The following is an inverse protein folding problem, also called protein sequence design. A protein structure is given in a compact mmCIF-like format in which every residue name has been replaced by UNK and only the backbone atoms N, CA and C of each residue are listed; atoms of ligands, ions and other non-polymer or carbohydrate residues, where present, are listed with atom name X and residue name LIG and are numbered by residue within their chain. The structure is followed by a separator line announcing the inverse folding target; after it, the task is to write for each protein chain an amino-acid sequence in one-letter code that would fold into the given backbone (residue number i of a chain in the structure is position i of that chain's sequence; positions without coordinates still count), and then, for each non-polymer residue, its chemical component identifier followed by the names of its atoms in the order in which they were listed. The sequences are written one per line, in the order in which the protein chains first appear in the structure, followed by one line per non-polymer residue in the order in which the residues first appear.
data_IF_200979071660
#
_entry.id   IF_200979071660
#
_cell.length_a   1.000
_cell.length_b   1.000
_cell.length_c   1.000
_cell.angle_alpha   90.00
_cell.angle_beta   90.00
_cell.angle_gamma   90.00
#
_symmetry.space_group_name_H-M   'P 1'
#
loop_
_entity.id
_entity.type
_entity.pdbx_description
1 polymer ?
#
# COMPACT_ATOMS: atom_id res chain seq x y z
N UNK A 1 -17.67 2.86 25.83
CA UNK A 1 -18.37 1.64 24.37
C UNK A 1 -17.45 1.25 23.55
N UNK A 2 -17.65 -0.06 22.72
CA UNK A 2 -17.05 -0.64 22.28
C UNK A 2 -16.66 0.02 20.91
N UNK A 3 -16.05 -0.09 20.41
CA UNK A 3 -16.02 0.83 18.75
C UNK A 3 -16.32 -0.11 18.20
N UNK A 4 -16.74 0.19 16.55
CA UNK A 4 -17.24 -0.37 15.24
C UNK A 4 -16.62 0.26 14.39
N UNK A 5 -15.70 -0.33 13.82
CA UNK A 5 -14.84 -0.35 12.80
C UNK A 5 -15.21 -1.77 11.19
N UNK A 6 -15.35 -0.31 10.53
CA UNK A 6 -15.44 -1.26 8.89
C UNK A 6 -14.03 -1.23 8.38
N UNK A 7 -13.70 -1.91 7.98
CA UNK A 7 -12.41 -1.92 6.58
C UNK A 7 -13.55 -2.68 5.03
N UNK A 8 -13.31 -1.05 4.59
CA UNK A 8 -13.44 -1.44 2.98
C UNK A 8 -12.52 -1.53 1.95
N UNK A 9 -12.62 -2.48 1.06
CA UNK A 9 -11.48 -2.72 -0.05
C UNK A 9 -12.27 -3.29 -0.98
N UNK A 10 -11.95 -2.75 -2.43
CA UNK A 10 -12.26 -2.73 -3.37
C UNK A 10 -11.47 -4.03 -4.42
N UNK A 11 -12.52 -4.99 -4.63
CA UNK A 11 -12.12 -6.33 -5.11
C UNK A 11 -11.36 -6.00 -6.74
N UNK A 12 -10.17 -6.28 -6.64
CA UNK A 12 -9.55 -6.40 -8.04
C UNK A 12 -9.32 -4.58 -8.48
N UNK A 13 -9.33 -3.68 -7.76
CA UNK A 13 -10.06 -2.51 -7.78
C UNK A 13 -9.29 -1.52 -9.15
N UNK A 14 -7.98 -1.85 -9.77
CA UNK A 14 -7.92 -1.40 -11.21
C UNK A 14 -8.47 -2.21 -12.36
N UNK A 15 -7.79 -3.59 -12.30
CA UNK A 15 -8.67 -4.38 -13.42
C UNK A 15 -10.17 -4.06 -13.41
N UNK A 16 -11.36 -4.28 -12.26
CA UNK A 16 -12.12 -3.84 -12.21
C UNK A 16 -12.99 -2.84 -12.71
N UNK A 17 -12.11 -1.74 -12.40
CA UNK A 17 -12.50 -0.48 -13.33
C UNK A 17 -12.39 -0.70 -14.90
N UNK A 18 -11.18 -1.08 -15.47
CA UNK A 18 -10.93 -1.62 -16.50
C UNK A 18 -11.94 -2.31 -17.53
N UNK A 19 -12.32 -3.21 -16.42
CA UNK A 19 -13.78 -4.16 -16.97
C UNK A 19 -14.92 -3.26 -17.13
N UNK A 20 -15.06 -2.40 -16.24
CA UNK A 20 -16.29 -1.65 -15.99
C UNK A 20 -16.22 -1.44 -17.42
N UNK A 21 -15.36 -0.32 -17.64
CA UNK A 21 -15.28 0.91 -18.47
C UNK A 21 -15.54 0.10 -19.89
N UNK A 22 -14.48 -1.00 -20.03
CA UNK A 22 -14.33 -1.74 -21.51
C UNK A 22 -14.97 -3.55 -21.33
N UNK A 23 -16.08 -2.93 -22.08
CA UNK A 23 -16.99 -4.61 -21.96
C UNK A 23 -15.93 -5.88 -22.31
N UNK A 24 -14.92 -5.71 -23.34
CA UNK A 24 -14.57 -6.55 -23.97
C UNK A 24 -13.24 -7.21 -23.23
N UNK A 25 -12.64 -6.47 -21.92
CA UNK A 25 -11.91 -7.28 -20.98
C UNK A 25 -13.22 -7.93 -19.67
N UNK A 26 -13.75 -8.19 -19.94
CA UNK A 26 -14.90 -8.60 -18.88
C UNK A 26 -14.68 -10.23 -19.66
N UNK A 27 -14.64 -11.21 -18.21
CA UNK A 27 -14.52 -12.72 -18.05
C UNK A 27 -13.15 -13.31 -18.64
N UNK A 28 -12.25 -12.21 -19.56
CA UNK A 28 -11.26 -12.52 -19.74
C UNK A 28 -10.01 -12.59 -18.30
N UNK A 29 -9.17 -13.47 -18.20
CA UNK A 29 -7.59 -12.76 -17.66
C UNK A 29 -6.62 -11.59 -18.14
N UNK A 30 -7.12 -10.74 -17.35
CA UNK A 30 -6.15 -9.65 -17.03
C UNK A 30 -5.67 -8.99 -16.14
N UNK A 31 -4.60 -7.89 -16.53
CA UNK A 31 -3.56 -7.59 -15.80
C UNK A 31 -3.52 -6.00 -15.66
N UNK A 32 -3.28 -5.25 -15.58
CA UNK A 32 -3.12 -3.74 -15.38
C UNK A 32 -1.56 -3.47 -15.41
N UNK A 33 -0.69 -2.92 -16.11
CA UNK A 33 0.06 -2.80 -15.93
C UNK A 33 1.26 -3.08 -17.27
N UNK A 34 2.48 -2.85 -17.40
CA UNK A 34 3.36 -3.00 -18.62
C UNK A 34 3.59 -4.25 -18.66
N UNK A 35 3.30 -4.77 -20.18
CA UNK A 35 3.91 -6.11 -20.72
C UNK A 35 4.94 -6.15 -20.96
N UNK A 36 6.26 -4.99 -20.67
CA UNK A 36 7.56 -5.03 -21.13
C UNK A 36 8.51 -5.90 -20.28
N UNK A 37 9.83 -6.19 -20.98
CA UNK A 37 10.67 -7.14 -19.75
C UNK A 37 10.55 -6.80 -17.77
N UNK A 38 10.86 -5.27 -17.41
CA UNK A 38 10.73 -4.96 -16.22
C UNK A 38 9.37 -4.25 -15.75
N UNK A 39 8.43 -4.37 -16.85
CA UNK A 39 6.50 -4.55 -16.16
C UNK A 39 6.52 -5.20 -15.25
N UNK A 40 5.54 -4.92 -14.56
CA UNK A 40 4.71 -5.32 -12.73
C UNK A 40 3.60 -5.34 -13.06
N UNK A 41 2.50 -6.39 -12.42
CA UNK A 41 1.14 -6.49 -12.33
C UNK A 41 1.21 -5.70 -11.35
N UNK A 42 0.13 -4.53 -11.48
CA UNK A 42 -0.02 -3.33 -10.25
C UNK A 42 -1.81 -4.33 -10.02
N UNK A 43 -2.30 -4.37 -10.87
CA UNK A 43 -3.90 -5.45 -10.17
C UNK A 43 -3.88 -6.63 -11.01
N UNK A 44 -4.63 -7.68 -11.02
CA UNK A 44 -5.08 -8.81 -11.74
C UNK A 44 -6.81 -9.17 -11.36
N UNK A 45 -7.23 -9.38 -12.84
CA UNK A 45 -8.63 -9.26 -12.43
C UNK A 45 -8.73 -11.23 -11.71
N UNK A 46 -10.06 -11.66 -11.01
CA UNK A 46 -10.13 -12.69 -10.73
C UNK A 46 -10.02 -13.88 -11.73
N UNK A 47 -10.03 -13.99 -13.03
CA UNK A 47 -9.91 -14.52 -14.14
C UNK A 47 -8.36 -15.00 -14.16
N UNK A 48 -7.76 -13.78 -13.90
CA UNK A 48 -6.14 -14.16 -14.02
C UNK A 48 -5.72 -14.88 -12.62
N UNK A 49 -6.11 -14.03 -11.57
CA UNK A 49 -5.83 -14.60 -10.09
C UNK A 49 -6.46 -16.15 -10.39
N UNK A 50 -6.93 -17.11 -10.83
CA UNK A 50 -7.58 -18.47 -11.35
C UNK A 50 -5.97 -19.46 -11.62
N UNK A 51 -5.07 -18.37 -12.19
CA UNK A 51 -4.12 -19.05 -13.27
C UNK A 51 -2.77 -18.89 -11.91
N UNK A 52 -3.01 -17.86 -11.15
CA UNK A 52 -1.97 -17.84 -9.68
C UNK A 52 -1.03 -16.39 -10.30
N UNK A 53 -1.39 -15.53 -10.97
CA UNK A 53 -1.58 -13.95 -10.44
C UNK A 53 -1.83 -13.45 -9.95
N UNK A 54 -0.71 -12.77 -9.69
CA UNK A 54 -1.08 -11.61 -8.59
C UNK A 54 -0.10 -10.02 -8.56
N UNK A 55 -1.05 -9.45 -8.01
CA UNK A 55 -0.70 -8.11 -7.84
C UNK A 55 1.11 -7.76 -7.37
N UNK A 56 1.93 -6.92 -7.58
CA UNK A 56 3.77 -7.16 -7.69
C UNK A 56 4.50 -8.08 -8.21
N UNK A 57 3.42 -8.69 -9.15
CA UNK A 57 4.44 -10.07 -9.78
C UNK A 57 5.19 -9.23 -11.01
N UNK A 58 6.45 -9.96 -11.40
CA UNK A 58 6.53 -9.77 -12.55
C UNK A 58 5.99 -9.80 -13.76
N UNK A 59 5.44 -9.53 -14.75
CA UNK A 59 4.86 -9.03 -15.89
C UNK A 59 5.36 -10.46 -16.87
N UNK A 60 6.58 -10.66 -16.74
CA UNK A 60 7.16 -11.84 -17.14
C UNK A 60 6.78 -13.61 -16.46
N UNK A 61 6.87 -13.22 -15.36
CA UNK A 61 6.16 -14.16 -14.14
C UNK A 61 4.76 -14.92 -14.88
N UNK A 62 3.76 -13.78 -14.55
CA UNK A 62 2.48 -13.44 -15.47
C UNK A 62 1.88 -13.98 -16.59
N UNK A 63 3.06 -13.60 -17.54
CA UNK A 63 2.52 -14.31 -18.78
C UNK A 63 3.23 -15.51 -19.23
N UNK A 64 3.77 -15.98 -18.29
CA UNK A 64 4.28 -18.00 -17.94
C UNK A 64 3.12 -18.19 -17.59
N UNK A 65 2.31 -18.24 -15.86
CA UNK A 65 1.33 -18.66 -15.31
C UNK A 65 0.57 -18.42 -16.27
N UNK A 66 -0.21 -17.70 -16.99
CA UNK A 66 -1.24 -17.19 -17.62
C UNK A 66 -0.79 -16.90 -19.04
N UNK A 67 -0.43 -17.81 -20.46
CA UNK A 67 0.19 -17.44 -21.82
C UNK A 67 -1.16 -16.21 -22.63
N UNK A 68 -2.03 -16.55 -22.27
CA UNK A 68 -3.25 -15.74 -22.81
C UNK A 68 -3.74 -14.80 -21.92
N UNK A 69 -2.94 -13.81 -20.85
CA UNK A 69 -2.88 -12.72 -20.28
C UNK A 69 -3.15 -11.68 -20.71
N UNK A 70 -3.69 -10.78 -20.74
CA UNK A 70 -4.01 -9.27 -21.19
C UNK A 70 -3.96 -8.57 -20.63
N UNK A 71 -2.63 -7.18 -20.68
CA UNK A 71 -2.01 -6.20 -20.61
C UNK A 71 -2.54 -5.39 -20.90
N UNK A 72 -3.39 -4.41 -19.82
CA UNK A 72 -4.02 -2.97 -20.34
C UNK A 72 -2.89 -2.28 -19.34
N UNK A 73 -2.70 -0.58 -19.75
CA UNK A 73 -2.08 0.54 -19.37
C UNK A 73 -3.06 0.86 -17.94
N UNK A 74 -2.48 1.46 -16.76
CA UNK A 74 -3.25 1.83 -15.36
C UNK A 74 -3.58 3.45 -15.99
N UNK A 75 -4.73 3.50 -15.76
CA UNK A 75 -4.98 4.74 -15.86
C UNK A 75 -5.41 5.51 -14.71
N UNK A 76 -4.18 6.49 -13.73
CA UNK A 76 -4.16 6.84 -12.55
C UNK A 76 -5.13 7.64 -12.10
N UNK A 77 -5.36 8.60 -12.85
CA UNK A 77 -6.00 9.85 -13.16
C UNK A 77 -7.66 9.17 -13.08
N UNK A 78 -7.86 8.31 -13.82
CA UNK A 78 -9.83 7.20 -13.73
C UNK A 78 -9.79 6.87 -12.05
N UNK A 79 -8.30 6.05 -11.67
CA UNK A 79 -8.72 5.18 -10.47
C UNK A 79 -8.33 6.59 -9.25
N UNK A 80 -8.03 7.07 -9.58
CA UNK A 80 -8.24 8.31 -8.25
C UNK A 80 -9.74 9.03 -8.25
N UNK A 81 -10.18 9.06 -9.33
CA UNK A 81 -11.41 9.82 -9.62
C UNK A 81 -12.69 8.90 -8.66
N UNK A 82 -12.18 7.58 -9.49
CA UNK A 82 -13.45 6.40 -8.78
C UNK A 82 -13.03 6.60 -7.15
N UNK A 83 -12.01 6.73 -6.99
CA UNK A 83 -11.79 6.56 -5.29
C UNK A 83 -12.24 7.54 -4.67
N UNK A 84 -12.30 9.11 -5.12
CA UNK A 84 -12.83 10.51 -4.66
C UNK A 84 -14.28 9.60 -4.40
N UNK A 85 -14.93 9.03 -5.81
CA UNK A 85 -16.63 8.91 -5.29
C UNK A 85 -16.57 7.52 -4.21
N UNK A 86 -15.94 6.88 -4.28
CA UNK A 86 -16.34 5.54 -2.88
C UNK A 86 -16.10 6.54 -1.60
N UNK A 87 -15.01 7.22 -1.62
CA UNK A 87 -14.83 8.12 -0.17
C UNK A 87 -16.20 8.88 -0.09
N UNK A 88 -16.79 9.88 -0.83
CA UNK A 88 -18.09 10.47 -0.97
C UNK A 88 -19.14 9.98 -0.29
N UNK A 89 -19.07 8.50 -0.70
CA UNK A 89 -20.03 7.55 -0.24
C UNK A 89 -19.61 7.16 1.75
N UNK A 90 -18.40 6.82 1.74
CA UNK A 90 -18.59 6.94 3.30
C UNK A 90 -18.06 7.82 4.37
N UNK A 91 -18.57 8.90 3.27
CA UNK A 91 -18.60 10.50 3.75
C UNK A 91 -20.15 10.58 4.58
N UNK A 92 -20.86 9.46 3.97
CA UNK A 92 -21.90 9.40 4.74
C UNK A 92 -22.93 9.30 5.42
N UNK A 93 -21.59 8.29 5.90
CA UNK A 93 -21.87 7.67 7.39
C UNK A 93 -21.06 8.06 8.07
N UNK A 94 -19.68 8.66 7.95
CA UNK A 94 -18.86 8.80 8.75
C UNK A 94 -17.51 9.84 8.50
N UNK A 95 -17.22 11.07 9.19
CA UNK A 95 -15.85 11.90 8.58
C UNK A 95 -14.57 10.90 9.48
N UNK A 96 -14.95 9.66 10.58
CA UNK A 96 -13.78 9.13 10.76
C UNK A 96 -12.82 8.37 9.70
N UNK A 97 -12.47 8.21 8.43
CA UNK A 97 -12.07 7.62 7.68
C UNK A 97 -10.48 7.30 7.57
N UNK A 98 -9.95 6.34 7.74
CA UNK A 98 -8.47 6.27 7.12
C UNK A 98 -8.30 5.67 6.58
N UNK A 99 -7.78 6.61 4.80
CA UNK A 99 -7.07 5.41 3.90
C UNK A 99 -6.06 5.00 3.72
N UNK A 100 -5.99 3.78 3.41
CA UNK A 100 -4.70 2.91 3.49
C UNK A 100 -4.07 3.38 1.84
N UNK A 101 -4.79 3.26 0.68
CA UNK A 101 -4.57 3.23 -0.80
C UNK A 101 -5.83 3.67 -1.20
N UNK A 102 -5.81 3.66 -2.54
CA UNK A 102 -6.90 4.08 -3.34
C UNK A 102 -8.38 3.21 -3.27
N UNK A 103 -8.09 2.12 -3.23
CA UNK A 103 -8.90 0.96 -3.03
C UNK A 103 -9.46 0.59 -1.51
N UNK A 104 -8.72 1.10 -0.31
CA UNK A 104 -9.18 0.64 0.99
C UNK A 104 -8.88 1.97 2.10
N UNK A 105 -9.60 1.51 3.01
CA UNK A 105 -10.04 2.31 4.11
C UNK A 105 -10.78 1.66 5.50
N UNK A 106 -10.36 2.55 6.56
CA UNK A 106 -10.72 1.90 7.65
C UNK A 106 -12.06 3.11 8.15
N UNK A 107 -13.38 2.83 8.37
CA UNK A 107 -14.08 3.86 9.14
C UNK A 107 -14.29 3.67 10.02
N UNK A 108 -14.29 4.48 11.13
CA UNK A 108 -14.82 4.40 12.31
C UNK A 108 -16.41 4.95 12.55
N UNK A 109 -17.48 4.13 12.57
CA UNK A 109 -18.49 4.09 12.60
C UNK A 109 -19.28 4.30 14.02
N UNK A 110 -18.54 3.65 15.16
CA UNK A 110 -19.16 4.28 16.42
C UNK A 110 -19.94 5.25 16.67
N UNK A 111 -19.79 5.99 16.70
CA UNK A 111 -20.82 7.09 15.86
C UNK A 111 -20.77 7.49 14.85
N UNK A 112 -22.36 7.23 14.15
CA UNK A 112 -22.74 7.79 12.83
C UNK A 112 -23.81 8.47 12.54
N UNK A 113 -23.72 9.55 11.28
CA UNK A 113 -24.03 10.71 11.10
C UNK A 113 -25.95 9.86 10.55
N UNK A 114 -25.95 8.58 10.71
CA UNK A 114 -26.98 7.71 9.95
C UNK A 114 -27.82 7.55 11.01
N UNK A 115 -27.04 7.31 12.59
CA UNK A 115 -27.54 7.17 13.87
C UNK A 115 -28.28 5.14 13.52
N UNK A 116 -27.37 4.74 12.60
CA UNK A 116 -27.40 3.34 12.40
C UNK A 116 -27.06 2.24 13.28
N UNK A 117 -27.35 1.27 13.97
CA UNK A 117 -27.14 1.02 15.81
C UNK A 117 -26.05 -0.04 15.13
N UNK A 118 -26.30 -1.13 13.84
CA UNK A 118 -25.22 -1.96 13.60
C UNK A 118 -23.80 -1.67 12.35
N UNK A 119 -23.06 -1.74 12.92
CA UNK A 119 -21.69 -1.51 11.81
C UNK A 119 -22.06 -2.39 10.84
N UNK A 120 -22.44 -3.52 10.87
CA UNK A 120 -22.66 -4.65 9.49
C UNK A 120 -24.00 -4.07 8.46
N UNK A 121 -24.76 -3.26 9.08
CA UNK A 121 -25.90 -2.76 8.35
C UNK A 121 -25.47 -1.43 7.29
N UNK A 122 -24.30 -0.60 8.19
CA UNK A 122 -23.40 0.17 7.46
C UNK A 122 -22.92 -0.19 6.36
N UNK A 123 -21.99 -1.18 6.36
CA UNK A 123 -21.08 -1.80 5.54
C UNK A 123 -21.99 -2.75 4.53
N UNK A 124 -23.10 -3.20 4.35
CA UNK A 124 -24.18 -3.26 3.98
C UNK A 124 -24.00 -2.30 2.53
N UNK A 125 -24.50 -1.08 3.02
CA UNK A 125 -25.29 -0.24 2.95
C UNK A 125 -23.93 0.47 1.72
N UNK A 126 -23.14 0.49 2.20
CA UNK A 126 -21.58 1.22 1.52
C UNK A 126 -21.76 0.05 0.53
N UNK A 127 -20.83 -0.94 0.87
CA UNK A 127 -21.58 -2.17 -0.35
C UNK A 127 -22.15 -1.84 -1.65
N UNK A 128 -23.90 -1.70 -1.08
CA UNK A 128 -24.60 -1.66 -1.84
C UNK A 128 -24.50 -0.95 -2.74
N UNK A 129 -24.48 0.80 -2.54
CA UNK A 129 -24.09 2.17 -3.00
C UNK A 129 -23.22 2.14 -3.98
N UNK A 130 -21.89 1.76 -3.82
CA UNK A 130 -20.73 1.22 -4.24
C UNK A 130 -21.00 0.63 -5.64
N UNK A 131 -21.85 -0.69 -5.92
CA UNK A 131 -22.38 -1.48 -6.69
C UNK A 131 -22.97 -0.62 -7.75
N UNK A 132 -24.08 -0.33 -7.30
CA UNK A 132 -25.50 0.84 -7.82
C UNK A 132 -25.22 1.69 -8.43
N UNK A 133 -24.56 2.63 -7.94
CA UNK A 133 -23.73 4.26 -8.02
C UNK A 133 -22.30 3.77 -9.35
N UNK A 134 -21.64 3.04 -8.44
CA UNK A 134 -19.81 2.99 -9.55
C UNK A 134 -20.12 1.75 -10.01
N UNK A 135 -20.74 0.84 -10.08
CA UNK A 135 -21.15 -0.53 -10.91
C UNK A 135 -19.47 -1.54 -10.64
N UNK A 136 -18.88 -1.68 -9.35
CA UNK A 136 -17.96 -1.97 -8.63
C UNK A 136 -18.19 -2.63 -7.49
N UNK A 137 -17.06 -4.01 -7.18
CA UNK A 137 -17.38 -4.54 -6.13
C UNK A 137 -16.49 -4.31 -4.79
N UNK A 138 -17.26 -4.45 -3.54
CA UNK A 138 -16.10 -4.23 -2.48
C UNK A 138 -16.52 -5.18 -1.62
N UNK A 139 -15.47 -5.67 -0.81
CA UNK A 139 -15.46 -6.78 0.51
C UNK A 139 -15.22 -5.61 1.52
N UNK A 140 -16.13 -6.15 2.82
CA UNK A 140 -16.42 -5.66 3.76
C UNK A 140 -15.93 -6.64 4.79
N UNK A 141 -15.14 -6.25 6.06
CA UNK A 141 -14.99 -6.24 7.25
C UNK A 141 -15.05 -5.12 8.28
N UNK A 142 -15.98 -6.17 9.33
CA UNK A 142 -16.39 -5.38 11.03
C UNK A 142 -15.97 -5.92 11.90
N UNK A 143 -15.20 -4.89 13.02
CA UNK A 143 -14.94 -5.91 14.48
C UNK A 143 -14.82 -4.33 15.12
N UNK A 144 -14.59 -4.56 16.52
CA UNK A 144 -14.05 -3.55 17.04
C UNK A 144 -12.82 -2.85 17.24
N UNK A 145 -11.91 -3.57 16.30
CA UNK A 145 -10.87 -2.71 15.96
C UNK A 145 -10.02 -3.00 14.85
N UNK A 146 -8.85 -2.12 13.91
CA UNK A 146 -8.33 -2.35 12.55
C UNK A 146 -8.16 -3.41 12.17
N UNK A 147 -7.39 -4.22 13.23
CA UNK A 147 -6.66 -5.45 13.03
C UNK A 147 -7.49 -6.36 12.60
N UNK A 148 -8.91 -6.62 13.42
CA UNK A 148 -9.57 -7.71 13.08
C UNK A 148 -10.76 -7.33 11.90
N UNK A 149 -10.78 -5.97 11.64
CA UNK A 149 -11.87 -5.41 10.87
C UNK A 149 -10.94 -5.79 9.22
N UNK A 150 -9.61 -5.25 9.13
CA UNK A 150 -8.97 -5.99 8.11
C UNK A 150 -9.14 -6.99 7.45
N UNK A 151 -8.54 -7.93 8.34
CA UNK A 151 -8.55 -9.38 8.54
C UNK A 151 -9.89 -9.97 7.75
N UNK A 152 -10.70 -9.33 8.46
CA UNK A 152 -12.60 -9.97 8.03
C UNK A 152 -12.42 -9.87 6.50
N UNK A 153 -12.49 -8.46 6.04
CA UNK A 153 -12.54 -7.94 4.97
C UNK A 153 -12.04 -8.93 3.84
N UNK A 154 -10.86 -9.48 4.49
CA UNK A 154 -10.22 -10.26 3.15
C UNK A 154 -10.68 -11.86 3.35
N UNK A 155 -11.73 -12.45 4.33
CA UNK A 155 -11.95 -13.56 4.99
C UNK A 155 -12.82 -14.59 4.11
N UNK A 156 -13.78 -13.54 2.94
CA UNK A 156 -15.09 -13.79 2.01
C UNK A 156 -14.89 -13.23 0.69
N UNK A 157 -13.68 -12.77 0.18
CA UNK A 157 -13.78 -12.50 -1.24
C UNK A 157 -13.38 -13.34 -1.89
N UNK A 158 -14.24 -12.86 -3.25
CA UNK A 158 -15.26 -11.45 -3.73
C UNK A 158 -16.11 -11.00 -3.06
N UNK A 159 -16.64 -9.90 -3.01
CA UNK A 159 -17.88 -9.46 -2.67
C UNK A 159 -18.46 -10.00 -1.53
N UNK A 160 -17.40 -10.47 -0.55
CA UNK A 160 -17.41 -10.68 1.18
C UNK A 160 -17.87 -9.83 2.03
N UNK A 161 -18.31 -10.29 2.83
CA UNK A 161 -18.77 -9.27 4.02
C UNK A 161 -18.89 -10.30 5.28
N UNK A 162 -17.73 -10.13 6.60
CA UNK A 162 -17.53 -10.76 7.40
C UNK A 162 -17.34 -9.98 8.70
N UNK A 163 -18.42 -10.36 9.76
CA UNK A 163 -18.37 -9.36 10.99
C UNK A 163 -17.45 -10.88 11.87
N UNK A 164 -16.58 -10.03 13.29
CA UNK A 164 -15.57 -10.61 13.74
C UNK A 164 -15.71 -9.94 15.07
N UNK A 165 -17.02 -11.10 15.61
CA UNK A 165 -17.61 -10.44 17.51
C UNK A 165 -16.24 -10.57 18.43
N UNK A 166 -16.32 -10.07 19.64
CA UNK A 166 -15.62 -9.86 20.30
C UNK A 166 -15.28 -11.23 21.09
N UNK A 167 -16.89 -11.71 21.22
CA UNK A 167 -16.64 -13.38 21.69
C UNK A 167 -16.03 -14.58 20.71
N UNK A 168 -15.98 -13.99 19.79
CA UNK A 168 -15.32 -14.65 18.51
C UNK A 168 -14.13 -14.93 18.66
N UNK A 169 -13.60 -13.63 18.72
CA UNK A 169 -11.96 -12.87 18.01
C UNK A 169 -10.82 -13.93 18.48
N UNK A 170 -11.29 -14.32 19.88
CA UNK A 170 -10.23 -15.55 20.04
C UNK A 170 -9.95 -16.56 19.69
N UNK A 171 -11.41 -17.40 19.33
CA UNK A 171 -11.25 -18.45 18.80
C UNK A 171 -10.71 -18.28 17.00
N UNK A 172 -10.95 -17.20 16.35
CA UNK A 172 -11.01 -16.82 15.20
C UNK A 172 -9.34 -16.80 15.04
N UNK A 173 -8.65 -15.92 15.71
CA UNK A 173 -7.05 -15.37 15.96
C UNK A 173 -6.88 -16.93 15.81
N UNK A 174 -6.57 -17.74 16.79
CA UNK A 174 -5.82 -19.31 17.03
C UNK A 174 -6.27 -19.60 15.89
N UNK A 175 -7.03 -20.28 14.71
CA UNK A 175 -6.71 -20.34 13.59
C UNK A 175 -6.22 -19.94 12.64
N UNK A 176 -5.51 -18.97 12.94
CA UNK A 176 -5.54 -17.59 11.69
C UNK A 176 -4.32 -17.84 11.35
N UNK A 177 -3.85 -18.52 9.84
CA UNK A 177 -2.75 -18.64 10.22
C UNK A 177 -1.65 -17.57 9.73
N UNK A 178 -0.25 -17.79 9.91
CA UNK A 178 0.58 -16.17 10.10
C UNK A 178 0.71 -15.26 8.94
N UNK A 179 0.58 -16.13 8.27
CA UNK A 179 0.76 -15.03 6.64
C UNK A 179 -0.54 -14.12 6.60
N UNK A 180 -1.58 -14.27 7.06
CA UNK A 180 -2.75 -13.92 7.56
C UNK A 180 -3.05 -12.53 8.09
N UNK A 181 -1.73 -12.33 9.27
CA UNK A 181 -1.66 -11.22 10.37
C UNK A 181 -1.52 -10.01 9.62
N UNK A 182 -1.98 -9.05 9.41
CA UNK A 182 -1.69 -8.04 9.05
C UNK A 182 -0.71 -7.62 9.37
N UNK A 183 0.62 -6.84 8.48
CA UNK A 183 1.75 -6.40 8.72
C UNK A 183 2.64 -7.71 8.39
N UNK A 184 2.40 -8.44 8.45
CA UNK A 184 3.39 -9.86 8.46
C UNK A 184 3.20 -10.21 6.83
N UNK A 185 4.66 -9.76 6.34
CA UNK A 185 4.71 -10.36 4.97
C UNK A 185 5.66 -11.69 4.73
N UNK A 186 5.95 -11.92 3.44
CA UNK A 186 6.42 -12.85 3.18
C UNK A 186 7.74 -13.41 4.11
N UNK A 187 8.37 -12.44 4.34
CA UNK A 187 10.22 -12.41 5.30
C UNK A 187 9.56 -12.81 6.32
N UNK A 188 8.94 -12.07 7.11
CA UNK A 188 8.43 -12.27 8.12
C UNK A 188 7.63 -13.26 8.89
N UNK A 189 7.03 -14.03 7.51
CA UNK A 189 6.50 -15.27 8.08
C UNK A 189 7.41 -16.18 7.91
N UNK A 190 8.07 -16.17 7.23
CA UNK A 190 8.97 -17.14 7.02
C UNK A 190 10.32 -17.75 8.10
N UNK A 191 10.66 -16.19 8.82
CA UNK A 191 10.83 -16.25 10.39
C UNK A 191 10.42 -16.59 11.25
N UNK A 192 9.32 -16.26 11.40
CA UNK A 192 8.27 -16.86 12.03
C UNK A 192 7.83 -18.64 12.40
N UNK A 193 7.77 -18.70 10.95
CA UNK A 193 7.93 -20.41 10.92
C UNK A 193 9.39 -20.82 11.26
N UNK A 194 10.54 -20.43 11.17
CA UNK A 194 12.09 -21.07 11.68
C UNK A 194 11.61 -20.84 13.38
N UNK A 195 10.71 -20.24 13.79
CA UNK A 195 10.72 -19.84 15.33
C UNK A 195 9.57 -20.82 15.78
N UNK A 196 8.72 -21.99 14.65
CA UNK A 196 7.57 -22.47 15.60
C UNK A 196 6.44 -21.63 14.75
N UNK A 197 6.55 -20.76 15.13
CA UNK A 197 5.28 -20.21 14.90
C UNK A 197 4.34 -20.03 13.28
N UNK A 198 3.54 -20.83 13.25
CA UNK A 198 2.71 -20.86 11.88
C UNK A 198 1.35 -20.49 12.09
N UNK A 199 0.43 -20.27 13.15
CA UNK A 199 -0.73 -19.47 13.26
C UNK A 199 -0.56 -19.42 14.87
N UNK A 200 -1.96 -18.25 14.58
CA UNK A 200 -2.25 -17.36 15.83
C UNK A 200 -1.86 -17.94 17.34
N UNK A 201 -2.97 -19.68 17.67
CA UNK A 201 -2.08 -20.15 18.63
C UNK A 201 -0.96 -19.91 19.53
N UNK A 202 0.16 -20.71 18.37
CA UNK A 202 1.06 -20.16 18.79
C UNK A 202 2.02 -18.90 18.61
N UNK A 203 1.94 -17.97 17.89
CA UNK A 203 2.26 -16.80 17.99
C UNK A 203 1.53 -16.55 19.75
N UNK A 204 0.45 -16.40 19.83
CA UNK A 204 -0.24 -15.86 21.64
C UNK A 204 0.10 -16.48 22.58
N UNK A 205 1.54 -18.07 22.27
CA UNK A 205 2.13 -18.71 23.42
C UNK A 205 3.20 -18.06 23.63
N UNK A 206 3.96 -17.38 22.55
CA UNK A 206 4.96 -16.48 22.73
C UNK A 206 4.98 -15.51 23.81
N UNK A 207 5.86 -15.11 24.52
CA UNK A 207 5.98 -13.81 25.30
C UNK A 207 6.32 -12.70 24.94
N UNK A 208 6.18 -11.86 25.58
CA UNK A 208 5.96 -10.35 24.61
C UNK A 208 7.68 -10.14 24.61
N UNK A 209 8.39 -10.04 25.44
CA UNK A 209 9.74 -10.42 25.44
C UNK A 209 10.55 -10.94 24.19
N UNK A 210 10.15 -12.50 23.75
CA UNK A 210 10.76 -12.97 23.08
C UNK A 210 10.12 -12.20 21.41
N UNK A 211 9.00 -11.83 21.55
CA UNK A 211 8.89 -11.48 19.92
C UNK A 211 9.48 -9.71 19.67
N UNK A 212 9.37 -9.05 21.39
CA UNK A 212 10.42 -7.77 20.73
C UNK A 212 11.83 -8.17 20.54
N UNK A 213 12.10 -9.21 20.99
CA UNK A 213 14.29 -9.28 20.87
C UNK A 213 13.84 -9.73 19.23
N UNK A 214 12.93 -10.52 18.97
CA UNK A 214 12.97 -11.30 17.73
C UNK A 214 12.35 -10.16 16.33
N UNK A 215 11.43 -9.26 16.77
CA UNK A 215 10.93 -8.60 15.48
C UNK A 215 10.98 -6.80 15.93
N UNK A 216 11.31 -6.51 16.87
CA UNK A 216 11.55 -5.32 17.56
C UNK A 216 10.14 -4.29 17.88
N UNK A 217 9.92 -3.28 17.73
CA UNK A 217 8.83 -2.78 17.69
C UNK A 217 7.49 -3.80 16.82
N UNK A 218 7.57 -4.24 16.11
CA UNK A 218 6.66 -5.31 15.73
C UNK A 218 6.18 -6.29 16.42
N UNK A 219 6.65 -6.78 17.36
CA UNK A 219 6.82 -7.63 18.18
C UNK A 219 5.92 -7.28 19.57
N UNK A 220 6.11 -6.11 19.58
CA UNK A 220 4.75 -5.42 20.65
C UNK A 220 3.13 -6.33 19.83
N UNK A 221 3.02 -5.39 18.66
CA UNK A 221 1.84 -5.45 18.05
C UNK A 221 1.20 -6.93 17.83
N UNK A 222 2.35 -7.72 17.42
CA UNK A 222 2.30 -9.32 17.11
C UNK A 222 1.94 -10.36 18.59
N UNK A 223 2.18 -9.37 19.61
CA UNK A 223 1.96 -9.79 20.82
C UNK A 223 0.35 -9.52 21.56
N UNK A 224 0.31 -8.36 20.79
CA UNK A 224 -1.06 -7.60 21.14
C UNK A 224 -2.25 -8.12 20.10
N UNK A 225 -1.80 -8.72 18.69
CA UNK A 225 -2.82 -8.55 17.92
C UNK A 225 -3.24 -10.40 17.92
N UNK A 226 -2.47 -11.30 18.43
CA UNK A 226 -2.50 -12.67 18.74
C UNK A 226 -3.50 -12.86 19.77
N UNK A 227 -3.74 -11.48 20.96
CA UNK A 227 -4.70 -11.64 21.68
C UNK A 227 -5.80 -10.94 21.60
N UNK A 228 -6.04 -10.42 20.19
CA UNK A 228 -7.29 -9.43 19.85
C UNK A 228 -7.16 -7.84 20.35
N UNK A 229 -6.12 -7.70 20.84
CA UNK A 229 -5.85 -5.71 20.88
C UNK A 229 -5.21 -5.39 20.01
N UNK A 230 -6.12 -4.10 19.25
CA UNK A 230 -5.33 -3.41 18.21
C UNK A 230 -6.00 -1.93 18.83
N UNK A 231 -5.36 -1.01 20.04
CA UNK A 231 -5.61 0.18 20.62
C UNK A 231 -5.57 1.86 19.64
N UNK A 232 -4.74 1.58 18.44
CA UNK A 232 -4.46 2.25 17.31
C UNK A 232 -6.24 2.91 16.96
N UNK A 233 -6.26 4.41 17.05
CA UNK A 233 -7.77 5.12 16.33
C UNK A 233 -7.93 5.06 14.98
N UNK A 234 -8.51 5.03 13.98
CA UNK A 234 -8.95 5.41 13.15
C UNK A 234 -8.78 6.72 12.50
N UNK A 235 -7.50 7.29 11.81
CA UNK A 235 -6.82 8.50 11.69
C UNK A 235 -7.51 9.01 11.02
N UNK A 236 -8.35 10.41 10.49
CA UNK A 236 -8.72 10.50 9.92
C UNK A 236 -8.12 11.64 8.97
N UNK A 237 -6.79 12.12 9.86
CA UNK A 237 -6.16 12.99 9.09
C UNK A 237 -4.68 12.80 9.18
N UNK A 238 -4.02 12.57 7.95
CA UNK A 238 -2.50 11.82 8.18
C UNK A 238 -1.44 13.11 7.34
N UNK A 239 -0.63 13.22 8.47
CA UNK A 239 0.05 14.59 7.88
C UNK A 239 1.29 13.70 7.01
N UNK A 240 2.01 14.32 6.14
CA UNK A 240 2.45 13.80 4.81
C UNK A 240 4.02 13.70 5.27
N UNK A 241 4.89 13.14 5.90
CA UNK A 241 6.03 13.16 5.95
C UNK A 241 7.26 12.68 4.39
N UNK A 242 6.54 12.75 3.58
CA UNK A 242 7.70 12.95 2.21
C UNK A 242 6.70 12.87 0.91
N UNK A 243 7.50 13.42 0.20
CA UNK A 243 7.67 13.14 -1.38
C UNK A 243 8.52 12.91 -2.20
N UNK A 244 8.35 11.83 -3.24
CA UNK A 244 9.54 11.33 -3.71
C UNK A 244 8.91 11.28 -5.23
N UNK A 245 9.97 10.33 -5.58
CA UNK A 245 9.64 9.22 -7.04
C UNK A 245 11.31 8.88 -7.39
N UNK A 246 10.71 7.94 -7.99
CA UNK A 246 11.77 6.71 -9.03
C UNK A 246 11.41 5.93 -10.16
N UNK A 247 12.64 5.93 -11.21
CA UNK A 247 12.13 5.05 -12.62
C UNK A 247 13.49 3.93 -12.19
N UNK A 248 12.43 3.26 -12.71
CA UNK A 248 13.50 1.90 -13.32
C UNK A 248 13.87 2.25 -14.41
N UNK A 249 14.97 2.08 -14.81
CA UNK A 249 15.24 2.22 -15.79
C UNK A 249 14.66 1.58 -17.21
N UNK A 250 15.00 1.04 -18.45
CA UNK A 250 14.49 -0.04 -19.07
C UNK A 250 15.99 -0.77 -19.45
N UNK A 251 17.34 -0.42 -19.39
CA UNK A 251 18.40 -0.70 -19.20
C UNK A 251 19.15 -0.22 -18.54
N UNK A 252 20.36 -0.80 -17.92
CA UNK A 252 21.37 -1.12 -16.92
C UNK A 252 21.70 0.70 -17.47
N UNK A 253 22.45 1.71 -16.56
CA UNK A 253 22.76 2.29 -17.15
C UNK A 253 24.37 2.51 -16.22
N UNK A 254 25.82 2.76 -16.55
CA UNK A 254 26.69 2.75 -15.92
C UNK A 254 27.99 3.90 -16.32
N UNK A 255 27.16 5.02 -17.12
CA UNK A 255 28.08 5.90 -18.04
C UNK A 255 27.47 7.10 -16.86
N UNK A 256 28.56 7.98 -16.44
CA UNK A 256 27.79 8.78 -15.57
C UNK A 256 27.25 9.82 -16.63
N UNK A 257 27.57 10.13 -17.73
CA UNK A 257 26.51 10.76 -19.00
C UNK A 257 25.35 10.70 -18.78
N UNK A 258 24.77 9.13 -18.80
CA UNK A 258 23.64 8.54 -18.73
C UNK A 258 22.91 8.65 -16.90
N UNK A 259 23.61 8.70 -16.32
CA UNK A 259 22.77 8.46 -15.41
C UNK A 259 22.51 10.24 -14.43
N UNK A 260 23.56 11.07 -15.10
CA UNK A 260 23.27 12.22 -14.68
C UNK A 260 22.03 12.99 -15.58
N UNK A 261 22.10 12.68 -16.46
CA UNK A 261 20.55 13.07 -17.40
C UNK A 261 19.81 12.16 -16.66
N UNK A 262 19.40 10.54 -16.31
CA UNK A 262 18.46 10.18 -15.69
C UNK A 262 18.34 10.94 -14.26
N UNK A 263 19.45 11.45 -13.37
CA UNK A 263 18.98 12.21 -12.39
C UNK A 263 18.21 13.67 -12.73
N UNK A 264 18.58 14.23 -13.27
CA UNK A 264 17.70 15.50 -13.95
C UNK A 264 16.62 15.25 -14.37
N UNK A 265 16.08 14.06 -15.03
CA UNK A 265 14.77 14.09 -15.23
C UNK A 265 14.05 13.69 -13.63
N UNK A 266 14.46 12.76 -12.96
CA UNK A 266 13.69 12.36 -11.75
C UNK A 266 13.84 13.59 -10.81
N UNK A 267 15.01 14.51 -10.75
CA UNK A 267 14.64 15.72 -10.10
C UNK A 267 13.81 16.60 -10.58
N UNK A 268 13.45 16.86 -12.07
CA UNK A 268 12.46 17.60 -12.23
C UNK A 268 10.94 17.53 -12.03
N UNK A 269 11.06 15.50 -12.26
CA UNK A 269 9.11 15.52 -11.76
C UNK A 269 9.43 15.52 -10.05
N UNK A 270 10.19 15.08 -9.06
CA UNK A 270 10.18 15.69 -7.71
C UNK A 270 9.88 17.12 -7.40
N UNK A 271 10.18 18.14 -8.35
CA UNK A 271 9.80 19.77 -8.30
C UNK A 271 8.51 19.70 -8.22
N UNK A 272 8.20 18.55 -9.88
CA UNK A 272 6.70 19.40 -10.19
C UNK A 272 5.67 18.39 -9.50
N UNK A 273 6.29 16.98 -8.33
CA UNK A 273 5.55 16.39 -7.00
C UNK A 273 5.35 17.43 -6.27
N UNK A 274 5.93 18.19 -5.42
CA UNK A 274 6.54 19.04 -4.74
C UNK A 274 5.50 20.03 -4.81
N UNK A 275 5.74 20.60 -6.36
CA UNK A 275 4.71 22.21 -6.25
C UNK A 275 3.10 21.73 -5.91
N UNK A 276 2.80 20.18 -7.13
CA UNK A 276 1.32 19.68 -6.59
C UNK A 276 0.76 19.47 -5.27
N UNK A 277 1.84 19.22 -4.29
CA UNK A 277 1.40 18.63 -3.08
C UNK A 277 1.24 19.57 -2.23
N UNK A 278 2.57 20.72 -2.13
CA UNK A 278 2.60 22.06 -1.24
C UNK A 278 3.58 21.57 -0.37
N UNK A 279 4.28 20.51 -0.53
CA UNK A 279 5.09 19.98 0.51
C UNK A 279 5.93 20.57 0.54
N UNK A 280 7.03 20.26 1.63
CA UNK A 280 8.24 21.43 2.35
C UNK A 280 8.99 20.44 3.55
N UNK A 281 9.88 19.93 2.98
CA UNK A 281 10.90 19.66 3.36
C UNK A 281 12.72 19.78 3.22
N UNK A 282 13.25 19.40 4.35
CA UNK A 282 14.74 20.07 4.09
C UNK A 282 15.50 18.93 4.11
N UNK A 283 15.37 17.78 4.04
CA UNK A 283 16.24 16.26 3.44
C UNK A 283 15.90 15.40 2.47
N UNK A 284 17.01 16.11 1.74
CA UNK A 284 17.09 15.24 0.25
C UNK A 284 17.71 13.74 0.15
N UNK A 285 16.90 12.84 -0.28
CA UNK A 285 17.75 11.78 -0.22
C UNK A 285 17.81 11.07 -1.70
N UNK A 286 18.77 10.28 -2.03
CA UNK A 286 19.19 9.66 -2.80
C UNK A 286 19.01 8.31 -3.01
N UNK A 287 18.42 7.89 -3.85
CA UNK A 287 17.77 5.96 -3.81
C UNK A 287 18.64 5.59 -4.61
N UNK A 288 19.74 4.29 -5.19
CA UNK A 288 19.81 3.63 -6.51
C UNK A 288 20.02 2.24 -6.00
N UNK A 289 19.40 1.60 -6.98
CA UNK A 289 19.38 0.09 -6.90
C UNK A 289 19.78 -0.27 -8.31
N UNK A 290 20.65 -1.46 -7.93
CA UNK A 290 21.51 -1.68 -9.02
C UNK A 290 21.03 -2.95 -9.85
N UNK A 291 21.72 -3.59 -10.68
CA UNK A 291 21.52 -4.89 -11.59
C UNK A 291 20.76 -5.88 -10.49
N UNK A 292 21.84 -6.25 -9.75
CA UNK A 292 21.62 -6.88 -8.78
C UNK A 292 20.51 -7.07 -7.47
N UNK A 293 20.11 -5.96 -7.78
CA UNK A 293 18.70 -5.81 -6.82
C UNK A 293 19.21 -4.84 -5.12
N UNK A 294 20.75 -4.62 -5.10
CA UNK A 294 21.15 -4.17 -3.96
C UNK A 294 20.96 -2.66 -4.11
N UNK A 295 20.56 -2.22 -2.86
CA UNK A 295 20.10 -0.98 -2.94
C UNK A 295 20.53 -0.07 -2.15
N UNK A 296 21.28 1.24 -2.65
CA UNK A 296 21.75 2.03 -1.62
C UNK A 296 21.44 3.44 -1.62
N UNK A 297 20.79 3.86 -0.42
CA UNK A 297 20.81 5.23 0.10
C UNK A 297 21.79 6.02 0.85
N UNK A 298 21.36 7.72 0.49
CA UNK A 298 22.48 8.53 0.57
C UNK A 298 21.51 9.92 1.12
N UNK A 299 21.41 11.13 2.03
CA UNK A 299 20.67 11.80 2.40
C UNK A 299 21.44 13.03 3.09
N UNK A 300 20.76 14.10 2.67
CA UNK A 300 21.79 15.35 3.19
C UNK A 300 20.82 16.58 3.67
N UNK A 301 20.29 16.45 4.78
CA UNK A 301 19.99 17.66 5.75
C UNK A 301 20.21 19.23 5.13
N UNK A 302 19.32 20.01 4.96
CA UNK A 302 19.60 21.55 4.49
C UNK A 302 19.28 22.36 5.89
N UNK A 303 19.45 23.38 6.60
CA UNK A 303 18.90 24.74 6.98
C UNK A 303 17.72 25.45 6.47
N UNK A 304 17.32 24.59 5.40
CA UNK A 304 15.83 25.66 4.61
C UNK A 304 15.60 24.72 4.27
N UNK A 305 14.27 24.89 3.59
CA UNK A 305 13.41 24.26 2.84
C UNK A 305 13.96 24.12 0.94
N UNK A 306 14.03 22.55 0.96
CA UNK A 306 14.65 22.04 -0.65
C UNK A 306 12.88 22.37 -1.65
N UNK A 307 13.23 23.48 -2.63
CA UNK A 307 11.88 23.72 -3.44
C UNK A 307 12.38 23.95 -5.29
N UNK A 308 13.81 24.10 -5.51
CA UNK A 308 14.01 24.54 -6.49
C UNK A 308 14.87 22.86 -7.09
N UNK A 309 15.05 22.92 -8.45
CA UNK A 309 15.74 22.23 -9.53
C UNK A 309 17.38 23.02 -8.94
N UNK A 310 17.89 24.09 -9.12
CA UNK A 310 19.05 24.84 -9.05
C UNK A 310 19.55 24.26 -7.84
N UNK A 311 18.56 23.85 -6.19
CA UNK A 311 19.14 23.52 -5.00
C UNK A 311 19.60 22.04 -5.57
N UNK A 312 18.20 20.63 -5.40
CA UNK A 312 17.96 19.74 -5.49
C UNK A 312 19.02 19.08 -6.44
N UNK A 313 19.17 19.50 -7.50
CA UNK A 313 20.22 18.66 -8.68
C UNK A 313 21.53 19.04 -7.96
N UNK A 314 22.10 20.05 -7.56
CA UNK A 314 24.08 20.23 -7.39
C UNK A 314 23.95 19.50 -6.09
N UNK A 315 22.88 18.94 -4.74
CA UNK A 315 22.77 17.87 -3.98
C UNK A 315 22.94 16.97 -4.50
N UNK A 316 22.33 16.15 -5.08
CA UNK A 316 21.86 15.01 -5.79
C UNK A 316 23.13 14.45 -6.58
N UNK A 317 23.89 15.05 -7.52
CA UNK A 317 25.06 14.48 -7.86
C UNK A 317 26.21 14.60 -6.82
N UNK A 318 25.90 15.63 -5.83
CA UNK A 318 26.61 15.22 -4.43
C UNK A 318 27.03 13.95 -3.64
N UNK A 319 25.64 14.02 -3.57
CA UNK A 319 25.19 12.12 -2.66
C UNK A 319 25.84 10.88 -3.88
N UNK A 320 25.49 11.16 -5.20
CA UNK A 320 25.94 10.64 -5.77
C UNK A 320 27.56 10.15 -6.05
N UNK A 321 28.69 10.97 -5.63
CA UNK A 321 30.24 10.89 -5.93
C UNK A 321 30.71 9.77 -5.36
N UNK A 322 30.04 9.21 -4.20
CA UNK A 322 30.49 8.23 -3.38
C UNK A 322 29.84 6.74 -3.43
N UNK A 323 29.17 6.68 -4.75
CA UNK A 323 28.09 5.83 -5.23
C UNK A 323 29.26 4.77 -6.34
N UNK A 324 29.89 4.06 -6.50
CA UNK A 324 30.79 3.12 -7.42
C UNK A 324 29.07 2.42 -8.50
N UNK A 325 29.22 2.74 -9.60
CA UNK A 325 27.85 2.51 -10.75
C UNK A 325 29.05 2.44 -12.19
N UNK A 326 30.21 2.15 -12.23
CA UNK A 326 30.67 2.14 -13.41
C UNK A 326 30.93 0.47 -13.55
N UNK A 327 31.21 -0.05 -12.12
CA UNK A 327 31.22 -1.76 -12.46
C UNK A 327 29.88 -2.45 -11.81
N UNK A 328 29.18 -1.70 -11.32
CA UNK A 328 27.88 -1.92 -10.56
C UNK A 328 26.97 -1.09 -11.24
N UNK A 329 26.19 -1.11 -12.46
CA UNK A 329 25.46 -0.82 -13.63
C UNK A 329 23.77 -0.32 -12.60
N UNK A 330 23.25 0.76 -12.69
CA UNK A 330 22.29 1.04 -11.99
C UNK A 330 20.42 0.68 -12.44
N UNK A 331 19.99 0.48 -12.06
CA UNK A 331 18.90 0.01 -12.80
C UNK A 331 17.50 0.61 -12.20
N UNK A 332 17.70 1.00 -11.08
CA UNK A 332 16.97 2.22 -10.01
C UNK A 332 17.43 3.63 -9.62
N UNK A 333 16.93 5.04 -10.38
CA UNK A 333 17.44 6.09 -9.32
C UNK A 333 15.89 6.65 -8.62
N UNK A 334 16.09 7.45 -7.72
CA UNK A 334 14.88 7.65 -6.86
C UNK A 334 15.37 9.04 -5.74
N UNK A 335 14.84 10.26 -5.72
CA UNK A 335 15.31 11.25 -5.19
C UNK A 335 13.80 11.65 -4.37
N UNK A 336 13.81 11.90 -3.16
CA UNK A 336 12.53 12.25 -2.68
C UNK A 336 13.35 12.75 -1.61
N UNK A 337 12.40 14.23 -0.65
CA UNK A 337 12.43 15.21 0.26
C UNK A 337 11.49 14.45 1.57
N UNK A 338 11.86 15.01 2.29
CA UNK A 338 11.54 14.75 3.83
C UNK A 338 11.72 15.55 5.05
N UNK A 339 11.51 15.21 5.88
CA UNK A 339 11.86 15.89 7.41
C UNK A 339 10.50 17.42 6.83
N UNK A 340 9.42 17.21 7.21
CA UNK A 340 8.70 18.61 7.04
C UNK A 340 9.76 19.79 7.23
N UNK A 341 9.48 20.83 7.24
CA UNK A 341 10.52 21.95 7.76
C UNK A 341 9.21 22.70 8.12
N UNK A 342 9.01 23.03 9.64
CA UNK A 342 8.18 24.17 9.92
C UNK A 342 9.25 25.59 10.21
N UNK A 343 8.92 26.22 9.24
CA UNK A 343 9.11 28.00 10.16
C UNK A 343 8.47 28.15 11.21
N UNK A 344 9.51 28.09 12.26
CA UNK A 344 9.47 28.66 13.47
C UNK A 344 9.18 30.32 13.20
N UNK A 345 8.21 30.30 13.31
CA UNK A 345 7.35 31.62 13.29
C UNK A 345 7.82 32.76 14.14
N UNK A 346 8.89 33.72 14.30
CA UNK A 346 9.39 34.25 15.27
C UNK A 346 8.35 35.26 15.09
#
# INVERSE_FOLDING_TARGET
MERKIIHIDMDAFYASVEQRDNPELRGIPLAVGHAEERGVVAAASYEARKFGVRSAMSSQRAKRLCPQLTFVSGRMDVYKAVSRQIHEIFHEYTDIIEPLSLDEAFLDVTENKQNIPLAVDIAKAIKQKIREELHLIASAGVSYNKFLAKIASDYRKPDGLCTIHPSQAEEFIKHLPIESFWGIGPVTAQRMHSLGIHNGEQLRACSQEMLTRQFGKAGVLYYEFSRGIDLRPVEAVRIRKSVGCEHTLEKDISRQSSVIIELYHVATELIERLQRTGFKGNTLTLKIKFHDFNQKTRSITQSHELTTLAEILPLAKGLLKDIEYTTHPIRLIGLSISNPYEKNEE
#
